data_IF_868542528871
#
_entry.id   IF_868542528871
#
_cell.length_a   1.000
_cell.length_b   1.000
_cell.length_c   1.000
_cell.angle_alpha   90.00
_cell.angle_beta   90.00
_cell.angle_gamma   90.00
#
_symmetry.space_group_name_H-M   'P 1'
#
loop_
_entity.id
_entity.type
_entity.pdbx_description
1 polymer ?
#
# COMPACT_ATOMS: atom_id res chain seq x y z
N UNK A 1 -9.49 45.00 6.81
CA UNK A 1 -9.49 46.58 6.15
C UNK A 1 -8.15 46.66 5.23
N UNK A 2 -8.38 47.75 3.67
CA UNK A 2 -7.68 47.84 3.12
C UNK A 2 -6.28 48.91 3.56
N UNK A 3 -5.98 48.92 4.70
CA UNK A 3 -5.33 50.68 4.79
C UNK A 3 -5.16 51.79 4.21
N UNK A 4 -6.29 52.03 3.23
CA UNK A 4 -6.55 53.59 2.61
C UNK A 4 -7.54 54.23 3.56
N UNK A 5 -6.50 55.40 3.75
CA UNK A 5 -7.21 56.27 4.66
C UNK A 5 -8.78 57.00 3.70
N UNK A 6 -9.55 57.11 4.53
CA UNK A 6 -11.14 57.72 4.24
C UNK A 6 -11.01 59.22 3.33
N UNK A 7 -10.04 59.32 3.42
CA UNK A 7 -9.61 60.87 3.15
C UNK A 7 -8.86 61.07 1.56
N UNK A 8 -8.02 59.75 1.80
CA UNK A 8 -7.56 59.37 0.34
C UNK A 8 -8.58 59.02 -0.68
N UNK A 9 -9.48 57.72 -0.05
CA UNK A 9 -10.63 57.92 -0.84
C UNK A 9 -11.50 58.85 -1.44
N UNK A 10 -11.81 60.21 -0.84
CA UNK A 10 -12.69 61.02 -1.19
C UNK A 10 -11.67 61.50 -2.20
N UNK A 11 -10.28 62.22 -1.83
CA UNK A 11 -9.40 62.67 -2.66
C UNK A 11 -9.48 62.15 -4.19
N UNK A 12 -9.67 60.74 -3.87
CA UNK A 12 -9.29 60.12 -5.62
C UNK A 12 -10.89 60.22 -6.18
N UNK A 13 -11.88 60.09 -5.73
CA UNK A 13 -13.77 60.67 -5.99
C UNK A 13 -13.45 61.51 -6.65
N UNK A 14 -12.84 62.77 -5.54
CA UNK A 14 -13.21 64.29 -6.24
C UNK A 14 -12.26 64.46 -7.40
N UNK A 15 -11.28 63.64 -7.59
CA UNK A 15 -10.25 63.69 -8.58
C UNK A 15 -10.60 63.25 -9.68
N UNK A 16 -11.82 62.32 -9.84
CA UNK A 16 -12.29 61.72 -11.14
C UNK A 16 -11.76 60.34 -11.31
N UNK A 17 -10.79 60.00 -10.30
CA UNK A 17 -10.08 59.10 -10.45
C UNK A 17 -10.66 57.26 -10.03
N UNK A 18 -11.49 57.50 -9.04
CA UNK A 18 -12.26 56.79 -8.39
C UNK A 18 -13.83 57.01 -8.94
N UNK A 19 -14.02 55.69 -9.43
CA UNK A 19 -15.83 56.19 -9.92
C UNK A 19 -15.94 55.44 -8.98
N UNK A 20 -17.69 55.97 -8.25
CA UNK A 20 -18.70 55.43 -7.48
C UNK A 20 -19.50 55.47 -8.51
N UNK A 21 -20.80 54.53 -8.17
CA UNK A 21 -22.13 54.35 -8.14
C UNK A 21 -22.85 54.23 -7.08
N UNK A 22 -23.79 54.59 -6.65
CA UNK A 22 -25.04 54.76 -5.71
C UNK A 22 -24.19 54.77 -3.90
N UNK A 23 -22.60 55.65 -4.40
CA UNK A 23 -21.85 55.46 -3.28
C UNK A 23 -21.28 54.17 -2.81
N UNK A 24 -21.40 53.51 -3.36
CA UNK A 24 -20.16 52.16 -3.47
C UNK A 24 -19.13 52.02 -4.51
N UNK A 25 -18.21 51.60 -4.65
CA UNK A 25 -16.93 51.43 -5.32
C UNK A 25 -16.45 49.80 -5.48
N UNK A 26 -16.49 49.52 -6.75
CA UNK A 26 -16.25 48.70 -7.46
C UNK A 26 -14.48 47.85 -6.83
N UNK A 27 -14.73 46.85 -6.99
CA UNK A 27 -13.20 46.34 -6.58
C UNK A 27 -12.48 46.33 -7.54
N UNK A 28 -13.13 46.47 -8.70
CA UNK A 28 -11.90 46.54 -10.05
C UNK A 28 -11.66 47.91 -9.97
N UNK A 29 -12.45 49.16 -9.89
CA UNK A 29 -12.31 50.06 -9.31
C UNK A 29 -11.20 50.59 -8.49
N UNK A 30 -11.15 49.94 -7.45
CA UNK A 30 -10.38 49.79 -6.88
C UNK A 30 -8.60 49.60 -6.50
N UNK A 31 -8.55 48.46 -7.60
CA UNK A 31 -7.41 47.77 -7.70
C UNK A 31 -6.78 48.98 -8.98
N UNK A 32 -7.65 49.92 -9.80
CA UNK A 32 -7.00 50.59 -10.85
C UNK A 32 -6.67 51.96 -10.07
N UNK A 33 -7.32 52.61 -8.96
CA UNK A 33 -6.84 53.39 -8.17
C UNK A 33 -5.53 53.22 -7.24
N UNK A 34 -5.39 51.97 -6.81
CA UNK A 34 -4.79 51.47 -5.57
C UNK A 34 -3.73 50.19 -6.11
N UNK A 35 -3.14 50.33 -7.41
CA UNK A 35 -2.61 49.37 -7.74
C UNK A 35 -1.34 48.70 -7.04
N UNK A 36 -0.90 49.40 -6.00
CA UNK A 36 0.16 49.38 -4.78
C UNK A 36 -0.57 48.46 -3.80
N UNK A 37 -1.52 48.58 -3.36
CA UNK A 37 -2.73 48.02 -2.55
C UNK A 37 -2.83 46.56 -3.01
N UNK A 38 -1.98 45.70 -1.87
CA UNK A 38 -2.62 44.01 -2.04
C UNK A 38 -3.95 43.94 -2.05
N UNK A 39 -4.87 43.74 -2.74
CA UNK A 39 -6.44 43.10 -2.93
C UNK A 39 -6.21 41.96 -2.79
N UNK A 40 -5.49 41.16 -2.39
CA UNK A 40 -5.49 39.38 -2.30
C UNK A 40 -5.88 38.93 -1.03
N UNK A 41 -7.32 38.87 -1.28
CA UNK A 41 -8.02 39.31 0.54
C UNK A 41 -7.11 37.64 1.39
N UNK A 42 -7.05 37.89 2.51
CA UNK A 42 -6.37 36.50 3.25
C UNK A 42 -7.88 35.34 3.09
N UNK A 43 -8.91 35.87 2.63
CA UNK A 43 -9.88 34.95 2.08
C UNK A 43 -9.20 33.84 0.89
N UNK A 44 -8.57 34.60 -0.17
CA UNK A 44 -8.48 34.26 -1.05
C UNK A 44 -7.05 32.99 -1.02
N UNK A 45 -6.35 33.40 0.32
CA UNK A 45 -5.22 32.53 0.53
C UNK A 45 -5.73 31.77 1.18
N UNK A 46 -6.49 31.69 2.05
CA UNK A 46 -7.32 30.43 2.74
C UNK A 46 -7.90 30.15 1.67
N UNK A 47 -8.89 30.11 0.99
CA UNK A 47 -9.02 29.05 0.07
C UNK A 47 -8.14 28.11 -1.21
N UNK A 48 -7.22 29.16 -1.52
CA UNK A 48 -5.78 28.24 -1.95
C UNK A 48 -5.18 27.23 -1.17
N UNK A 49 -5.20 27.45 0.04
CA UNK A 49 -4.49 26.59 0.88
C UNK A 49 -5.30 25.46 1.51
N UNK A 50 -6.66 25.82 1.26
CA UNK A 50 -7.91 24.80 0.80
C UNK A 50 -7.66 23.34 0.12
N UNK A 51 -7.51 24.61 -1.57
CA UNK A 51 -7.36 23.68 -2.50
C UNK A 51 -6.53 22.83 -2.41
N UNK A 52 -5.32 23.01 -2.12
CA UNK A 52 -3.51 22.95 -1.45
C UNK A 52 -3.82 21.43 -1.15
N UNK A 53 -4.27 21.68 -0.09
CA UNK A 53 -4.70 20.63 0.94
C UNK A 53 -5.86 19.85 0.52
N UNK A 54 -6.26 19.69 -0.19
CA UNK A 54 -7.62 18.67 -0.65
C UNK A 54 -7.11 18.06 -1.89
N UNK A 55 -6.18 18.82 -2.98
CA UNK A 55 -5.24 18.20 -3.70
C UNK A 55 -4.17 17.19 -2.97
N UNK A 56 -3.51 17.54 -2.37
CA UNK A 56 -2.55 16.65 -1.92
C UNK A 56 -3.10 15.53 -0.70
N UNK A 57 -4.27 15.54 -0.33
CA UNK A 57 -5.13 14.49 0.30
C UNK A 57 -5.45 13.53 -0.78
N UNK A 58 -6.22 13.67 -1.51
CA UNK A 58 -6.26 13.14 -2.93
C UNK A 58 -4.99 12.38 -3.56
N UNK A 59 -4.05 13.41 -3.92
CA UNK A 59 -2.98 12.53 -4.16
C UNK A 59 -2.35 11.51 -3.23
N UNK A 60 -2.38 12.18 -2.21
CA UNK A 60 -2.07 10.27 -0.76
C UNK A 60 -2.36 9.38 -1.26
N UNK A 61 -4.21 9.57 -0.98
CA UNK A 61 -5.27 8.51 -1.60
C UNK A 61 -4.57 7.72 -2.63
N UNK A 62 -4.59 8.80 -3.47
CA UNK A 62 -4.14 7.58 -5.04
C UNK A 62 -3.06 6.80 -4.93
N UNK A 63 -1.99 7.15 -4.42
CA UNK A 63 -1.04 6.89 -4.16
C UNK A 63 -1.03 5.56 -3.02
N UNK A 64 -1.53 6.01 -2.14
CA UNK A 64 -1.89 4.87 -0.77
C UNK A 64 -2.38 3.34 -1.50
N UNK A 65 -3.98 3.78 -2.49
CA UNK A 65 -4.13 2.76 -2.85
C UNK A 65 -3.35 2.01 -4.10
N UNK A 66 -2.63 2.80 -4.65
CA UNK A 66 -1.72 2.46 -6.05
C UNK A 66 -0.47 1.31 -5.41
N UNK A 67 -0.16 1.84 -4.02
CA UNK A 67 0.66 1.01 -3.13
C UNK A 67 -0.01 -0.49 -2.53
N UNK A 68 -0.98 -0.09 -2.04
CA UNK A 68 -2.17 -1.00 -1.73
C UNK A 68 -2.18 -2.57 -2.68
N UNK A 69 -3.14 -2.16 -3.55
CA UNK A 69 -3.06 -2.72 -4.82
C UNK A 69 -1.71 -3.44 -5.45
N UNK A 70 -0.73 -2.75 -5.76
CA UNK A 70 0.13 -3.54 -5.65
C UNK A 70 1.07 -4.73 -4.98
N UNK A 71 1.13 -4.08 -3.56
CA UNK A 71 1.50 -5.30 -2.35
C UNK A 71 0.38 -6.33 -2.28
N UNK A 72 -0.82 -6.05 -2.73
CA UNK A 72 -1.76 -7.27 -2.02
C UNK A 72 -1.65 -8.03 -3.54
N UNK A 73 -1.45 -7.74 -4.53
CA UNK A 73 -1.22 -8.54 -5.70
C UNK A 73 0.08 -9.40 -5.84
N UNK A 74 1.32 -8.88 -5.73
CA UNK A 74 2.30 -9.19 -5.01
C UNK A 74 2.44 -10.50 -3.96
N UNK A 75 1.71 -10.50 -2.93
CA UNK A 75 1.42 -10.87 -1.35
C UNK A 75 0.48 -12.03 -2.11
N UNK A 76 -0.46 -11.79 -2.64
CA UNK A 76 -1.56 -13.07 -3.22
C UNK A 76 -0.47 -13.60 -4.79
N UNK A 77 0.20 -13.63 -5.48
CA UNK A 77 0.68 -14.57 -6.14
C UNK A 77 2.22 -15.30 -4.82
N UNK A 78 3.03 -14.78 -4.00
CA UNK A 78 3.75 -15.12 -2.85
C UNK A 78 2.72 -16.63 -2.41
N UNK A 79 1.91 -16.57 -1.60
CA UNK A 79 1.03 -17.26 -1.38
C UNK A 79 0.01 -18.01 -1.60
N UNK A 80 0.20 -17.51 -3.33
CA UNK A 80 -0.53 -19.13 -4.11
C UNK A 80 0.49 -19.98 -4.58
N UNK A 81 2.08 -19.45 -4.45
CA UNK A 81 3.01 -20.21 -4.81
C UNK A 81 3.41 -21.19 -4.16
N UNK A 82 3.55 -20.37 -2.51
CA UNK A 82 3.78 -21.32 -1.26
C UNK A 82 2.83 -22.00 -0.42
N UNK A 83 1.21 -21.98 -1.36
CA UNK A 83 0.18 -23.11 -1.04
C UNK A 83 0.61 -24.27 -2.07
N UNK A 84 1.05 -23.77 -3.39
CA UNK A 84 1.05 -24.71 -4.00
C UNK A 84 2.39 -26.20 -3.88
N UNK A 85 3.88 -25.24 -3.64
CA UNK A 85 4.83 -26.13 -3.24
C UNK A 85 4.45 -26.69 -1.78
N UNK A 86 3.65 -26.55 -0.84
CA UNK A 86 3.50 -27.18 0.21
C UNK A 86 2.19 -28.63 0.11
N UNK A 87 1.89 -28.23 -0.99
CA UNK A 87 0.67 -29.11 -1.42
C UNK A 87 1.63 -30.07 -2.32
N UNK A 88 2.72 -29.46 -3.34
CA UNK A 88 3.54 -30.73 -3.94
C UNK A 88 4.44 -31.68 -2.54
N UNK A 89 4.76 -30.79 -1.54
CA UNK A 89 6.00 -31.51 -0.69
C UNK A 89 4.97 -32.19 -0.11
N UNK A 90 3.39 -32.07 0.84
CA UNK A 90 2.74 -32.70 1.02
C UNK A 90 2.63 -34.20 0.41
N UNK A 91 1.78 -34.32 -0.95
CA UNK A 91 1.86 -35.17 -1.59
C UNK A 91 3.29 -36.21 -1.59
N UNK A 92 4.14 -35.24 -1.71
CA UNK A 92 5.92 -36.00 -1.92
C UNK A 92 5.76 -36.99 -0.31
N UNK A 93 5.73 -36.52 0.78
CA UNK A 93 5.80 -36.20 2.37
C UNK A 93 4.95 -38.24 2.48
N UNK A 94 3.06 -38.21 1.65
CA UNK A 94 2.99 -39.33 1.72
C UNK A 94 2.93 -40.36 0.64
N UNK A 95 3.51 -39.92 -0.35
CA UNK A 95 4.32 -41.12 -1.44
C UNK A 95 5.59 -41.79 -0.17
N UNK A 96 6.30 -41.04 0.11
CA UNK A 96 7.18 -41.20 0.96
C UNK A 96 7.16 -42.70 2.30
N UNK A 97 5.81 -41.77 2.79
CA UNK A 97 5.08 -42.58 3.93
C UNK A 97 4.97 -44.05 3.61
N UNK A 98 3.93 -43.98 2.14
CA UNK A 98 3.69 -45.58 1.65
C UNK A 98 4.68 -46.03 1.31
N UNK A 99 6.41 -45.55 0.84
CA UNK A 99 6.91 -46.41 0.32
C UNK A 99 7.82 -46.93 1.19
N UNK A 100 8.03 -46.35 2.58
CA UNK A 100 8.77 -46.45 3.95
C UNK A 100 7.62 -47.49 4.65
N UNK A 101 6.20 -47.51 4.65
CA UNK A 101 5.94 -48.75 4.76
C UNK A 101 5.80 -49.93 4.33
N UNK A 102 5.73 -49.92 2.84
CA UNK A 102 6.12 -51.24 2.03
C UNK A 102 7.05 -51.28 1.89
N UNK A 103 8.40 -51.20 2.09
CA UNK A 103 9.58 -51.57 2.53
C UNK A 103 9.92 -52.00 4.09
N UNK A 104 9.07 -52.20 4.94
CA UNK A 104 9.32 -52.46 5.79
C UNK A 104 8.51 -53.41 5.92
N UNK A 105 7.19 -53.63 4.91
CA UNK A 105 6.93 -55.16 5.32
C UNK A 105 7.53 -56.11 4.17
N UNK A 106 8.56 -55.51 3.45
CA UNK A 106 8.72 -56.36 2.10
C UNK A 106 10.21 -56.94 3.05
N UNK A 107 11.06 -55.89 3.83
CA UNK A 107 12.15 -56.41 5.18
C UNK A 107 10.89 -57.77 6.25
N UNK A 108 10.78 -57.32 6.50
CA UNK A 108 9.67 -58.56 7.81
C UNK A 108 9.44 -59.59 6.89
N UNK A 109 8.69 -59.58 5.66
CA UNK A 109 8.71 -60.81 4.62
C UNK A 109 9.85 -61.62 4.53
N UNK A 110 11.28 -60.68 4.28
CA UNK A 110 12.42 -60.97 4.13
C UNK A 110 13.34 -61.81 4.98
N UNK A 111 13.01 -61.23 6.26
CA UNK A 111 13.64 -61.84 7.23
C UNK A 111 12.71 -63.27 7.86
N UNK A 112 11.45 -63.33 7.52
CA UNK A 112 11.32 -64.52 8.11
C UNK A 112 11.20 -65.82 6.90
N UNK A 113 11.91 -65.22 5.72
CA UNK A 113 12.57 -66.27 4.69
C UNK A 113 14.41 -66.15 4.39
N UNK A 114 14.97 -65.18 5.39
CA UNK A 114 16.41 -65.70 5.57
C UNK A 114 17.16 -66.68 6.55
N UNK A 115 18.52 -67.23 6.32
CA UNK A 115 19.21 -67.86 6.69
C UNK A 115 19.41 -67.55 8.42
N UNK A 116 19.28 -68.33 8.90
CA UNK A 116 19.98 -67.54 10.41
C UNK A 116 21.28 -66.80 10.22
N UNK A 117 22.38 -66.82 9.69
CA UNK A 117 23.50 -65.82 9.55
C UNK A 117 22.88 -64.67 9.27
N UNK A 118 22.54 -64.26 7.92
CA UNK A 118 21.98 -62.62 7.49
C UNK A 118 20.34 -62.45 8.36
N UNK A 119 20.05 -62.87 9.73
CA UNK A 119 18.55 -62.86 9.91
C UNK A 119 19.27 -61.35 10.72
N UNK A 120 20.58 -61.52 11.93
CA UNK A 120 20.56 -60.01 12.62
C UNK A 120 21.20 -58.81 11.73
N UNK A 121 21.79 -58.89 10.66
CA UNK A 121 22.33 -57.90 9.68
C UNK A 121 20.78 -57.41 9.08
N UNK A 122 19.80 -58.17 8.67
CA UNK A 122 18.55 -57.41 8.53
C UNK A 122 17.84 -57.14 9.05
N UNK A 123 17.94 -57.74 10.37
CA UNK A 123 17.42 -57.08 11.79
C UNK A 123 17.78 -55.18 11.86
N UNK A 124 19.20 -55.43 12.48
CA UNK A 124 20.15 -54.22 12.31
C UNK A 124 19.22 -53.11 11.06
N UNK A 125 19.14 -53.70 10.16
CA UNK A 125 18.65 -52.56 8.57
C UNK A 125 16.96 -52.54 8.53
N UNK A 126 16.39 -53.01 9.12
CA UNK A 126 14.64 -52.94 9.31
C UNK A 126 15.05 -51.87 10.58
N UNK A 127 15.94 -51.82 11.68
CA UNK A 127 15.94 -50.85 12.72
C UNK A 127 16.14 -50.02 12.52
N UNK A 128 17.49 -49.32 11.26
CA UNK A 128 17.86 -48.45 10.64
C UNK A 128 16.40 -47.54 10.23
N UNK A 129 16.02 -48.63 8.98
CA UNK A 129 15.09 -48.02 8.40
C UNK A 129 13.70 -47.39 9.00
N UNK A 130 13.13 -47.88 10.04
CA UNK A 130 12.41 -47.13 11.25
C UNK A 130 12.63 -45.81 11.85
N UNK A 131 13.92 -45.74 11.80
CA UNK A 131 14.45 -44.71 12.49
C UNK A 131 14.59 -43.28 11.42
N UNK A 132 15.00 -43.83 10.70
CA UNK A 132 14.46 -42.48 9.83
C UNK A 132 13.13 -41.92 8.78
N UNK A 133 12.09 -42.80 9.60
CA UNK A 133 10.18 -42.43 9.35
C UNK A 133 10.38 -41.07 10.51
#
# INVERSE_FOLDING_TARGET
MLGISRFDIQNQINNGKLQTHEGYVTIDSLRLAYPSVNMSSEQDQHIQKMQQIKDDAIHKIETDNAIHGANDKVYHGIITNLKSKLYKEEIKNQHYEMVFSELTERLDILEKRCHSQDKKELHDLQGWVKSQH
#
